data_IF_871922146881
#
_entry.id   IF_871922146881
#
_cell.length_a   1.000
_cell.length_b   1.000
_cell.length_c   1.000
_cell.angle_alpha   90.00
_cell.angle_beta   90.00
_cell.angle_gamma   90.00
#
_symmetry.space_group_name_H-M   'P 1'
#
loop_
_entity.id
_entity.type
_entity.pdbx_description
1 polymer ?
#
# COMPACT_ATOMS: atom_id res chain seq x y z
N UNK A 1 25.93 -10.37 -17.91
CA UNK A 1 24.62 -9.38 -17.52
C UNK A 1 25.02 -7.99 -18.39
N UNK A 2 24.09 -7.50 -19.18
CA UNK A 2 24.06 -5.82 -19.67
C UNK A 2 23.86 -5.51 -18.07
N UNK A 3 25.08 -4.15 -17.62
CA UNK A 3 24.54 -3.05 -16.96
C UNK A 3 23.60 -2.29 -17.16
N UNK A 4 22.69 -2.05 -15.90
CA UNK A 4 21.77 -1.31 -16.18
C UNK A 4 22.38 0.34 -15.06
N UNK A 5 22.55 1.57 -15.60
CA UNK A 5 23.19 2.13 -14.50
C UNK A 5 22.05 3.52 -14.45
N UNK A 6 20.95 3.63 -15.19
CA UNK A 6 19.81 4.81 -15.24
C UNK A 6 18.54 3.76 -15.34
N UNK A 7 17.68 3.51 -14.26
CA UNK A 7 16.47 2.75 -14.52
C UNK A 7 15.09 3.82 -13.89
N UNK A 8 14.12 3.72 -14.99
CA UNK A 8 13.47 4.26 -14.49
C UNK A 8 11.84 3.56 -14.17
N UNK A 9 11.42 3.66 -13.22
CA UNK A 9 10.17 2.69 -12.84
C UNK A 9 8.88 3.47 -12.78
N UNK A 10 7.59 2.51 -12.71
CA UNK A 10 6.80 3.86 -13.57
C UNK A 10 5.64 2.89 -12.54
N UNK A 11 4.95 3.74 -11.56
CA UNK A 11 3.59 2.71 -10.24
C UNK A 11 3.31 3.76 -10.50
N UNK A 12 1.35 3.76 -10.75
CA UNK A 12 0.79 5.00 -10.47
C UNK A 12 -0.44 3.97 -9.47
N UNK A 13 -0.11 4.48 -7.96
CA UNK A 13 -0.97 3.99 -7.07
C UNK A 13 -1.09 4.69 -5.88
N UNK A 14 -1.77 4.15 -4.75
CA UNK A 14 -1.98 4.66 -3.76
C UNK A 14 0.10 4.35 -2.55
N UNK A 15 -0.10 4.98 -1.70
CA UNK A 15 1.24 4.52 -0.99
C UNK A 15 1.20 2.88 -0.57
N UNK A 16 0.17 2.26 -0.54
CA UNK A 16 0.07 0.93 -0.61
C UNK A 16 0.20 0.26 -1.48
N UNK A 17 -0.10 0.20 -2.46
CA UNK A 17 0.74 0.41 -4.01
C UNK A 17 2.30 0.10 -3.93
N UNK A 18 2.91 1.24 -3.92
CA UNK A 18 4.08 1.69 -3.42
C UNK A 18 4.84 0.50 -2.48
N UNK A 19 4.64 0.55 -1.54
CA UNK A 19 4.80 -0.50 -0.54
C UNK A 19 5.15 -1.69 -1.20
N UNK A 20 3.91 -2.20 -1.82
CA UNK A 20 3.96 -3.50 -2.68
C UNK A 20 4.64 -3.91 -3.25
N UNK A 21 5.65 -2.78 -4.17
CA UNK A 21 6.64 -2.42 -5.57
C UNK A 21 7.69 -2.55 -4.84
N UNK A 22 7.88 -2.20 -3.56
CA UNK A 22 9.25 -2.21 -2.76
C UNK A 22 10.38 -3.34 -3.22
N UNK A 23 9.49 -4.73 -3.41
CA UNK A 23 10.38 -5.97 -3.23
C UNK A 23 10.95 -5.92 -5.29
N UNK A 24 10.47 -5.28 -6.01
CA UNK A 24 10.77 -4.80 -6.85
C UNK A 24 11.58 -4.30 -7.48
N UNK A 25 11.82 -3.28 -6.34
CA UNK A 25 12.88 -2.04 -6.64
C UNK A 25 14.21 -2.86 -5.92
N UNK A 26 13.70 -3.26 -4.67
CA UNK A 26 14.80 -3.84 -3.87
C UNK A 26 15.62 -5.57 -4.93
N UNK A 27 14.94 -6.18 -5.89
CA UNK A 27 15.43 -6.61 -6.22
C UNK A 27 16.09 -6.17 -8.11
N UNK A 28 15.38 -4.82 -8.50
CA UNK A 28 16.42 -4.38 -8.90
C UNK A 28 18.11 -3.74 -8.76
N UNK A 29 18.10 -3.34 -7.06
CA UNK A 29 18.94 -3.05 -6.48
C UNK A 29 20.20 -4.16 -6.65
N UNK A 30 19.91 -4.74 -6.05
CA UNK A 30 20.93 -6.31 -5.55
C UNK A 30 21.37 -6.88 -7.05
N UNK A 31 20.55 -6.71 -8.06
CA UNK A 31 20.75 -7.14 -9.71
C UNK A 31 22.01 -6.08 -10.42
N UNK A 32 21.72 -4.44 -9.71
CA UNK A 32 22.47 -3.53 -10.26
C UNK A 32 22.51 -2.41 -9.18
N UNK A 33 23.64 -2.86 -8.20
CA UNK A 33 23.73 -1.84 -6.90
C UNK A 33 24.28 -0.75 -7.58
N UNK A 34 24.90 -0.41 -8.25
CA UNK A 34 25.53 0.79 -8.93
C UNK A 34 23.83 1.86 -9.50
N UNK A 35 23.39 1.28 -9.93
CA UNK A 35 22.02 1.69 -10.47
C UNK A 35 21.46 3.06 -9.82
N UNK A 36 21.12 4.22 -10.44
CA UNK A 36 20.17 5.20 -10.12
C UNK A 36 18.66 4.61 -10.49
N UNK A 37 17.78 4.72 -9.68
CA UNK A 37 16.25 4.19 -9.87
C UNK A 37 16.05 5.64 -9.28
N UNK A 38 15.09 6.06 -10.30
CA UNK A 38 14.07 7.38 -10.13
C UNK A 38 12.31 6.43 -10.63
N UNK A 39 11.62 6.70 -9.18
CA UNK A 39 10.07 6.22 -9.35
C UNK A 39 9.37 7.05 -10.04
N UNK A 40 8.28 6.90 -11.15
CA UNK A 40 7.44 7.77 -11.45
C UNK A 40 5.85 6.98 -10.63
N UNK A 41 5.05 8.23 -9.76
CA UNK A 41 4.33 7.43 -8.96
C UNK A 41 3.38 9.41 -8.92
N UNK A 42 2.05 9.02 -8.69
CA UNK A 42 0.98 10.17 -8.09
C UNK A 42 1.55 10.67 -7.36
N UNK A 43 1.06 12.43 -7.05
CA UNK A 43 1.31 12.98 -5.95
C UNK A 43 1.73 12.67 -4.75
N UNK A 44 0.38 12.43 -4.25
CA UNK A 44 -0.21 11.62 -2.64
C UNK A 44 0.64 10.22 -2.50
N UNK A 45 1.62 9.59 -3.54
CA UNK A 45 2.55 8.58 -2.75
C UNK A 45 3.96 9.12 -2.87
N UNK A 46 4.42 10.57 -3.15
CA UNK A 46 5.45 11.29 -2.81
C UNK A 46 6.37 10.61 -1.45
N UNK A 47 5.56 10.11 -0.57
CA UNK A 47 6.52 10.14 0.79
C UNK A 47 6.70 8.85 0.60
N UNK A 48 6.62 7.93 -0.09
CA UNK A 48 6.71 6.64 -0.16
C UNK A 48 8.87 6.60 -0.13
N UNK A 49 9.38 7.15 -1.18
CA UNK A 49 10.68 7.61 -0.68
C UNK A 49 11.42 8.23 0.78
N UNK A 50 10.26 8.41 1.54
CA UNK A 50 10.76 8.33 2.81
C UNK A 50 10.91 7.43 3.69
N UNK A 51 10.31 6.35 2.95
CA UNK A 51 10.20 4.77 3.66
C UNK A 51 11.31 3.92 3.12
N UNK A 52 12.31 4.29 1.67
CA UNK A 52 13.16 3.12 1.48
C UNK A 52 14.26 3.99 0.98
N UNK A 53 15.53 4.06 1.42
CA UNK A 53 16.36 4.23 0.82
C UNK A 53 17.06 4.34 -0.51
N UNK A 54 16.31 2.99 -1.64
CA UNK A 54 16.84 2.37 -2.20
C UNK A 54 15.74 3.11 -3.79
N UNK A 55 15.43 4.40 -3.73
CA UNK A 55 14.89 5.12 -4.58
C UNK A 55 15.86 6.39 -4.10
N UNK A 56 16.31 6.42 -5.50
CA UNK A 56 17.14 7.90 -5.50
C UNK A 56 16.36 8.98 -5.55
N UNK A 57 15.58 8.84 -6.96
CA UNK A 57 14.81 10.29 -7.72
C UNK A 57 13.38 9.78 -7.40
N UNK A 58 12.33 10.60 -7.42
CA UNK A 58 10.83 10.39 -7.34
C UNK A 58 10.57 11.60 -8.41
N UNK A 59 10.12 10.83 -9.77
CA UNK A 59 8.77 11.99 -10.69
C UNK A 59 7.39 11.94 -10.48
N UNK A 60 6.42 13.10 -9.61
CA UNK A 60 5.34 13.60 -9.49
C UNK A 60 4.33 13.33 -10.93
N UNK A 61 3.83 12.63 -11.73
CA UNK A 61 2.35 12.63 -12.11
C UNK A 61 1.26 12.62 -11.73
N UNK A 62 0.24 13.92 -11.92
CA UNK A 62 -0.72 13.53 -11.88
C UNK A 62 -1.50 12.85 -13.07
N UNK A 63 -1.95 11.68 -12.44
CA UNK A 63 -2.55 11.41 -14.34
C UNK A 63 -4.12 11.26 -13.94
N UNK A 64 -4.51 12.29 -12.90
CA UNK A 64 -6.34 12.33 -12.63
C UNK A 64 -6.94 13.45 -12.07
N UNK A 65 -5.93 14.52 -12.36
CA UNK A 65 -5.97 16.10 -11.86
C UNK A 65 -6.34 16.66 -13.23
N UNK A 66 -5.97 18.16 -13.22
CA UNK A 66 -6.76 18.83 -14.26
C UNK A 66 -4.86 19.03 -14.83
N UNK A 67 -3.84 19.08 -14.38
CA UNK A 67 -2.91 18.69 -15.06
C UNK A 67 -2.22 17.70 -15.83
N UNK A 68 -3.15 16.92 -15.48
CA UNK A 68 -2.43 15.21 -16.37
C UNK A 68 -2.05 15.60 -17.08
N UNK A 69 -2.57 16.52 -18.67
CA UNK A 69 -1.64 16.69 -20.19
C UNK A 69 -0.14 17.00 -20.00
N UNK A 70 -0.05 18.45 -18.58
CA UNK A 70 1.03 18.81 -18.66
C UNK A 70 2.16 17.84 -17.77
N UNK A 71 1.59 17.18 -17.05
CA UNK A 71 2.50 16.46 -16.30
C UNK A 71 3.10 15.45 -16.87
N UNK A 72 1.68 14.58 -17.85
CA UNK A 72 2.31 13.60 -18.72
C UNK A 72 3.68 13.96 -19.52
N UNK A 73 3.11 15.34 -20.38
CA UNK A 73 4.36 15.97 -21.21
C UNK A 73 5.85 16.30 -20.41
N UNK A 74 5.67 16.61 -19.48
CA UNK A 74 7.08 16.77 -18.75
C UNK A 74 7.61 15.59 -18.31
N UNK A 75 6.67 14.88 -17.88
CA UNK A 75 7.52 13.51 -17.73
C UNK A 75 8.12 12.80 -19.33
N UNK A 76 6.89 12.62 -20.04
CA UNK A 76 7.96 12.11 -21.46
C UNK A 76 9.19 12.80 -21.89
N UNK A 77 9.24 14.17 -21.83
CA UNK A 77 10.72 14.99 -21.70
C UNK A 77 11.52 14.75 -20.71
N UNK A 78 11.12 14.58 -19.46
CA UNK A 78 12.51 13.77 -18.59
C UNK A 78 13.01 12.73 -18.73
N UNK A 79 11.60 11.41 -19.48
CA UNK A 79 12.23 10.65 -19.28
C UNK A 79 12.63 10.25 -20.82
N UNK A 80 12.57 11.10 -22.01
CA UNK A 80 13.24 10.75 -23.12
C UNK A 80 15.35 11.76 -23.10
N UNK A 81 14.87 12.77 -22.40
CA UNK A 81 16.70 13.20 -21.92
C UNK A 81 17.15 12.61 -20.42
N UNK A 82 16.40 11.91 -19.57
CA UNK A 82 17.28 11.27 -18.92
C UNK A 82 18.09 10.41 -19.14
N UNK A 83 18.32 9.78 -19.79
CA UNK A 83 19.67 9.23 -20.42
C UNK A 83 18.97 7.55 -19.66
N UNK A 84 17.66 6.90 -19.47
CA UNK A 84 17.67 5.65 -18.87
C UNK A 84 18.01 4.72 -20.27
N UNK A 85 18.32 4.01 -19.39
CA UNK A 85 18.34 2.35 -19.88
C UNK A 85 17.69 1.05 -20.29
N UNK A 86 16.87 1.09 -19.04
CA UNK A 86 15.72 0.47 -18.62
C UNK A 86 14.66 0.81 -17.96
N UNK A 87 13.35 0.78 -18.35
CA UNK A 87 11.84 1.16 -18.11
C UNK A 87 11.54 0.20 -17.53
N UNK A 88 11.07 -0.20 -16.47
CA UNK A 88 9.78 -0.89 -15.93
C UNK A 88 8.76 -0.22 -15.84
N UNK A 89 7.16 -0.69 -16.65
CA UNK A 89 5.87 -0.05 -16.08
C UNK A 89 5.12 -1.11 -15.60
N UNK A 90 4.28 -0.93 -13.73
CA UNK A 90 2.87 -2.00 -13.93
C UNK A 90 2.22 -1.22 -14.40
N UNK A 91 1.92 -0.78 -14.73
CA UNK A 91 0.16 -0.14 -15.41
C UNK A 91 0.19 -1.17 -16.43
N UNK A 92 -0.96 -1.51 -16.82
CA UNK A 92 -1.57 -2.11 -17.48
C UNK A 92 -2.57 -1.62 -18.94
N UNK A 93 -2.22 -0.44 -18.90
CA UNK A 93 -3.29 0.67 -19.66
C UNK A 93 -2.70 0.19 -21.16
N UNK A 94 -3.26 -0.07 -22.35
CA UNK A 94 -2.63 -0.04 -23.71
C UNK A 94 -2.16 0.97 -24.86
N UNK A 95 -1.98 2.53 -23.78
CA UNK A 95 -1.53 3.30 -24.08
C UNK A 95 0.02 3.85 -23.78
N UNK A 96 0.46 2.89 -22.55
CA UNK A 96 1.52 2.99 -22.02
C UNK A 96 2.93 2.57 -22.82
N UNK A 97 2.57 1.32 -23.43
CA UNK A 97 3.80 0.67 -24.81
C UNK A 97 4.43 1.97 -25.45
N UNK A 98 3.19 2.55 -25.75
CA UNK A 98 3.50 3.41 -27.16
C UNK A 98 4.29 4.79 -26.73
N UNK A 99 3.78 4.95 -25.44
CA UNK A 99 4.48 5.98 -24.41
C UNK A 99 6.06 6.00 -24.24
N UNK A 100 6.65 4.47 -23.63
CA UNK A 100 7.71 3.83 -23.62
C UNK A 100 8.23 3.80 -25.01
N UNK A 101 8.02 3.33 -26.02
CA UNK A 101 8.70 2.83 -26.99
C UNK A 101 9.56 4.81 -27.64
N UNK A 102 8.53 5.68 -27.59
CA UNK A 102 8.69 7.16 -27.79
C UNK A 102 9.41 7.83 -27.17
N UNK A 103 9.78 6.95 -25.84
CA UNK A 103 11.24 7.58 -25.12
C UNK A 103 12.32 7.21 -25.27
N UNK A 104 12.37 6.11 -26.40
CA UNK A 104 13.75 5.92 -26.79
C UNK A 104 14.63 4.96 -25.68
N UNK A 105 14.02 4.63 -24.65
CA UNK A 105 14.66 3.83 -23.75
C UNK A 105 14.89 2.63 -24.73
N UNK A 106 15.60 1.90 -24.22
CA UNK A 106 16.33 0.94 -24.91
C UNK A 106 15.68 -0.86 -24.11
N UNK A 107 15.76 -0.68 -22.94
CA UNK A 107 15.04 -1.89 -22.57
C UNK A 107 13.57 -1.60 -21.54
N UNK A 108 12.63 -2.01 -22.39
CA UNK A 108 10.68 -1.82 -21.50
C UNK A 108 10.67 -2.70 -21.51
N UNK A 109 9.89 -3.15 -20.34
CA UNK A 109 9.65 -4.17 -19.50
C UNK A 109 7.88 -4.14 -18.98
N UNK A 110 6.56 -4.57 -18.98
CA UNK A 110 5.80 -4.09 -18.87
C UNK A 110 4.77 -5.52 -18.65
N UNK A 111 3.53 -5.18 -18.80
CA UNK A 111 2.51 -6.23 -18.54
C UNK A 111 2.15 -6.63 -20.24
N UNK A 112 2.16 -8.02 -20.52
CA UNK A 112 1.15 -7.89 -21.85
C UNK A 112 -0.20 -7.32 -21.88
N UNK A 113 -0.70 -6.13 -22.49
CA UNK A 113 -2.18 -5.73 -23.04
C UNK A 113 -2.49 -6.14 -24.26
N UNK A 114 -1.78 -6.79 -24.95
CA UNK A 114 -2.04 -6.81 -26.25
C UNK A 114 -1.17 -6.61 -27.28
N UNK A 115 -1.74 -6.16 -28.46
CA UNK A 115 -1.02 -6.21 -29.61
C UNK A 115 0.33 -5.11 -29.59
N UNK A 116 0.10 -4.16 -29.13
CA UNK A 116 1.16 -3.06 -28.94
C UNK A 116 2.05 -3.33 -27.92
N UNK A 117 1.53 -3.49 -26.63
CA UNK A 117 2.36 -4.20 -25.38
C UNK A 117 4.08 -5.12 -26.48
N UNK A 118 3.24 -6.13 -27.39
CA UNK A 118 4.21 -7.07 -27.68
C UNK A 118 4.78 -6.93 -28.54
N UNK A 119 4.80 -5.45 -29.48
CA UNK A 119 5.19 -5.26 -30.24
C UNK A 119 6.46 -4.01 -30.21
N UNK A 120 6.17 -3.25 -28.80
CA UNK A 120 6.82 -2.00 -28.36
C UNK A 120 7.69 -1.93 -27.17
N UNK A 121 7.15 -3.37 -26.54
CA UNK A 121 8.02 -3.55 -25.17
C UNK A 121 8.83 -4.29 -25.74
N UNK A 122 10.17 -4.34 -24.93
CA UNK A 122 11.60 -5.21 -25.33
C UNK A 122 11.37 -6.93 -24.46
N UNK A 123 10.31 -6.63 -23.44
CA UNK A 123 9.59 -7.72 -22.74
C UNK A 123 8.22 -7.24 -21.92
N UNK A 124 6.79 -8.20 -22.52
CA UNK A 124 6.00 -8.72 -21.77
C UNK A 124 6.18 -9.53 -20.65
N UNK A 125 4.93 -9.50 -20.09
CA UNK A 125 5.00 -10.33 -18.99
C UNK A 125 3.55 -10.28 -18.61
N UNK A 126 2.93 -11.44 -18.46
CA UNK A 126 1.56 -11.73 -18.43
C UNK A 126 1.09 -11.47 -16.94
N UNK A 127 0.17 -10.94 -16.81
CA UNK A 127 -0.51 -10.57 -15.27
C UNK A 127 -1.17 -11.89 -14.75
N UNK A 128 -0.48 -11.51 -13.34
CA UNK A 128 -1.48 -12.78 -13.22
C UNK A 128 -1.72 -12.11 -11.72
N UNK A 129 -3.42 -12.44 -11.54
CA UNK A 129 -3.99 -11.52 -10.86
C UNK A 129 -4.80 -12.28 -9.80
N UNK A 130 -3.96 -13.35 -9.79
CA UNK A 130 -4.56 -14.48 -8.59
C UNK A 130 -3.56 -14.60 -8.13
N UNK A 131 -2.64 -13.91 -7.09
CA UNK A 131 -1.45 -13.66 -6.31
C UNK A 131 -1.27 -12.90 -5.61
N UNK A 132 -0.64 -12.64 -4.20
CA UNK A 132 -0.26 -11.22 -3.69
C UNK A 132 0.13 -10.02 -4.53
N UNK A 133 -0.47 -9.14 -4.39
CA UNK A 133 -0.34 -8.20 -5.76
C UNK A 133 1.65 -7.19 -5.13
N UNK A 134 2.39 -7.47 -4.16
CA UNK A 134 3.67 -7.96 -4.69
C UNK A 134 4.47 -8.84 -5.13
N UNK A 135 4.10 -9.79 -5.39
CA UNK A 135 4.40 -10.86 -6.46
C UNK A 135 3.84 -10.73 -7.84
N UNK A 136 2.81 -9.97 -7.93
CA UNK A 136 2.58 -9.47 -9.34
C UNK A 136 3.58 -8.42 -10.01
N UNK A 137 3.85 -7.30 -9.08
CA UNK A 137 5.05 -6.53 -9.47
C UNK A 137 6.26 -6.78 -9.73
N UNK A 138 6.47 -8.05 -8.34
CA UNK A 138 7.99 -8.65 -9.06
C UNK A 138 8.03 -9.40 -9.91
N UNK A 139 6.76 -10.19 -10.56
CA UNK A 139 7.20 -11.00 -12.16
C UNK A 139 7.72 -10.06 -12.96
N UNK A 140 7.58 -8.49 -13.02
CA UNK A 140 7.79 -7.95 -14.06
C UNK A 140 9.18 -7.77 -14.49
N UNK A 141 9.84 -8.25 -13.26
CA UNK A 141 11.59 -8.23 -12.82
C UNK A 141 12.37 -9.62 -12.65
N UNK A 142 11.36 -10.72 -12.42
CA UNK A 142 12.06 -11.92 -12.21
C UNK A 142 12.57 -12.56 -12.94
N UNK A 143 12.66 -12.37 -14.22
CA UNK A 143 13.77 -13.42 -15.04
C UNK A 143 15.16 -12.08 -15.37
N UNK A 144 14.80 -10.69 -15.66
CA UNK A 144 15.87 -10.05 -15.70
C UNK A 144 16.65 -10.10 -14.39
N UNK A 145 16.64 -9.91 -13.76
CA UNK A 145 17.15 -9.97 -12.17
C UNK A 145 17.83 -11.43 -11.24
N UNK A 146 17.01 -12.31 -12.22
CA UNK A 146 16.69 -13.56 -11.18
C UNK A 146 16.90 -13.79 -9.57
N UNK A 147 16.64 -12.47 -9.16
CA UNK A 147 15.95 -12.57 -8.10
C UNK A 147 14.75 -13.81 -7.23
N UNK A 148 14.61 -14.24 -6.29
CA UNK A 148 13.85 -14.68 -5.93
C UNK A 148 12.91 -13.07 -5.19
N UNK A 149 11.45 -13.37 -5.08
CA UNK A 149 10.41 -12.58 -4.25
C UNK A 149 10.74 -12.53 -2.75
N UNK A 150 10.91 -11.45 -2.21
CA UNK A 150 10.89 -11.36 -0.97
C UNK A 150 9.61 -10.35 -0.32
N UNK A 151 9.39 -10.68 0.93
CA UNK A 151 8.02 -9.19 1.45
C UNK A 151 8.74 -8.18 1.18
N UNK A 152 7.79 -7.35 1.46
CA UNK A 152 8.25 -5.37 1.53
C UNK A 152 8.49 -5.57 2.45
N UNK A 153 9.88 -4.59 3.05
CA UNK A 153 10.22 -4.57 3.71
C UNK A 153 10.81 -2.75 4.13
N UNK A 154 10.26 -2.48 5.06
CA UNK A 154 11.21 -1.25 5.55
C UNK A 154 11.95 -0.82 6.54
N UNK A 155 13.69 -0.38 6.03
CA UNK A 155 14.24 -0.65 7.05
C UNK A 155 14.33 0.58 8.14
N UNK A 156 13.81 0.13 9.31
CA UNK A 156 13.96 1.45 10.87
C UNK A 156 14.85 0.74 11.30
N UNK A 157 15.21 1.84 12.33
CA UNK A 157 16.19 1.58 13.18
C UNK A 157 15.94 0.55 13.98
N UNK A 158 16.73 -0.23 14.94
CA UNK A 158 16.18 -1.06 15.78
C UNK A 158 15.55 -1.08 17.02
N UNK A 159 14.03 -0.93 17.18
CA UNK A 159 13.10 -0.41 17.38
C UNK A 159 12.19 -1.31 18.98
N UNK A 160 12.85 -1.22 20.16
CA UNK A 160 12.23 -2.31 20.83
C UNK A 160 10.52 -1.91 20.71
N UNK A 161 9.84 -2.94 20.61
CA UNK A 161 8.23 -3.36 20.86
C UNK A 161 8.19 -3.07 22.15
N UNK A 162 6.80 -2.25 22.09
CA UNK A 162 6.21 -2.04 23.47
C UNK A 162 5.05 -3.02 23.76
N UNK A 163 5.45 -3.85 25.02
CA UNK A 163 4.59 -5.36 25.42
C UNK A 163 3.38 -5.14 25.49
N UNK A 164 2.41 -5.53 25.47
CA UNK A 164 0.76 -5.95 25.34
C UNK A 164 0.49 -4.41 24.87
N UNK A 165 0.87 -4.04 23.61
CA UNK A 165 0.16 -2.57 23.04
C UNK A 165 -0.34 -3.17 21.69
N UNK A 166 -1.02 -2.56 21.28
CA UNK A 166 -2.04 -2.25 20.06
C UNK A 166 -2.41 -1.46 20.13
N UNK A 167 -1.61 -0.71 18.61
CA UNK A 167 -2.03 0.22 17.05
C UNK A 167 -2.71 -0.12 16.83
N UNK A 168 -4.35 0.97 17.18
CA UNK A 168 -5.17 0.97 15.81
C UNK A 168 -5.29 1.85 15.12
N UNK A 169 -5.62 1.55 13.83
CA UNK A 169 -5.92 2.73 13.09
C UNK A 169 -7.15 2.47 11.56
N UNK A 170 -8.17 3.13 12.19
CA UNK A 170 -9.43 2.48 12.00
C UNK A 170 -9.60 3.48 10.05
N UNK A 171 -8.45 4.09 9.97
CA UNK A 171 -8.70 4.91 8.80
C UNK A 171 -8.98 4.52 7.46
N UNK A 172 -9.27 4.99 6.20
CA UNK A 172 -9.07 5.01 5.14
C UNK A 172 -9.30 5.80 3.85
N UNK A 173 -8.26 5.12 2.69
CA UNK A 173 -7.77 7.05 2.20
C UNK A 173 -9.30 7.83 1.55
N UNK A 174 -9.30 8.75 1.73
CA UNK A 174 -10.07 10.32 1.25
C UNK A 174 -10.60 9.87 -0.12
N UNK A 175 -9.58 9.42 -0.70
CA UNK A 175 -10.32 9.01 -2.16
C UNK A 175 -11.40 7.15 -2.20
N UNK A 176 -11.32 6.48 -1.31
CA UNK A 176 -12.04 5.69 -1.14
C UNK A 176 -13.33 6.57 -0.96
N UNK A 177 -13.27 6.96 0.20
CA UNK A 177 -14.44 8.14 0.92
C UNK A 177 -15.45 8.63 -0.38
N UNK A 178 -14.11 9.28 -1.09
CA UNK A 178 -15.04 10.17 -1.99
C UNK A 178 -15.91 9.47 -3.15
N UNK A 179 -15.17 8.42 -3.39
CA UNK A 179 -15.70 7.34 -4.92
C UNK A 179 -16.38 6.34 -3.68
N UNK A 180 -17.72 6.33 -2.61
CA UNK A 180 -18.27 5.20 -2.07
C UNK A 180 -17.45 4.40 -1.87
N UNK A 181 -16.67 3.68 -1.52
CA UNK A 181 -15.61 2.59 -1.98
C UNK A 181 -15.87 2.63 -0.16
N UNK A 182 -16.80 1.26 0.32
CA UNK A 182 -17.81 0.89 1.66
C UNK A 182 -15.96 0.36 2.01
N UNK A 183 -14.99 0.97 2.77
CA UNK A 183 -13.73 -0.35 3.21
C UNK A 183 -14.11 0.16 5.06
N UNK A 184 -14.27 1.31 5.54
CA UNK A 184 -14.06 1.45 6.82
C UNK A 184 -15.42 0.69 7.40
N UNK A 185 -15.18 0.12 8.79
CA UNK A 185 -16.02 -0.19 9.98
C UNK A 185 -16.63 0.70 10.35
N UNK A 186 -18.16 1.30 10.83
CA UNK A 186 -18.42 2.01 11.79
C UNK A 186 -17.97 2.39 12.97
N UNK A 187 -17.39 3.61 13.35
CA UNK A 187 -16.60 4.34 14.31
C UNK A 187 -17.00 3.70 15.95
N UNK A 188 -18.48 3.83 15.82
CA UNK A 188 -18.83 3.04 17.22
C UNK A 188 -18.12 1.68 17.20
N UNK A 189 -18.32 0.52 16.26
CA UNK A 189 -17.47 -0.79 16.44
C UNK A 189 -15.91 -0.75 16.86
N UNK A 190 -15.65 0.16 16.15
CA UNK A 190 -13.53 1.09 16.12
C UNK A 190 -13.87 0.82 17.70
N UNK A 191 -14.61 1.90 18.15
CA UNK A 191 -14.38 2.54 19.31
C UNK A 191 -14.93 1.05 20.70
N UNK A 192 -15.79 -0.14 20.13
CA UNK A 192 -16.53 -1.14 20.85
C UNK A 192 -14.80 -1.92 21.05
N UNK A 193 -14.39 -2.15 20.08
CA UNK A 193 -13.30 -3.12 19.78
C UNK A 193 -11.87 -2.30 20.80
N UNK A 194 -12.01 -0.93 20.38
CA UNK A 194 -10.62 -0.37 21.74
C UNK A 194 -10.94 -0.58 22.82
N UNK A 195 -12.67 -0.23 23.16
CA UNK A 195 -12.72 -0.53 24.78
C UNK A 195 -12.80 -2.09 25.14
N UNK A 196 -12.64 -2.95 24.33
CA UNK A 196 -12.67 -4.17 24.88
C UNK A 196 -11.33 -4.92 24.77
N UNK A 197 -10.03 -3.82 24.07
CA UNK A 197 -8.60 -4.21 24.12
C UNK A 197 -8.18 -3.68 25.58
N UNK A 198 -9.07 -2.77 26.23
CA UNK A 198 -8.75 -1.82 26.93
C UNK A 198 -9.16 -2.37 28.63
N UNK A 199 -10.41 -3.37 28.32
CA UNK A 199 -10.38 -4.13 29.40
C UNK A 199 -10.11 -5.52 30.00
N UNK A 200 -9.67 -5.88 28.21
CA UNK A 200 -8.77 -6.64 28.92
C UNK A 200 -7.39 -6.61 28.85
N UNK A 201 -6.91 -4.91 29.10
CA UNK A 201 -5.82 -4.58 30.12
C UNK A 201 -4.40 -3.91 29.00
N UNK A 202 -4.82 -4.47 28.25
CA UNK A 202 -4.34 -4.28 26.73
C UNK A 202 -4.27 -2.35 26.98
N UNK A 203 -2.67 -2.04 26.03
CA UNK A 203 -2.10 -0.37 26.02
C UNK A 203 -2.60 -0.36 24.29
N UNK A 204 -3.73 0.39 24.29
CA UNK A 204 -4.05 1.22 23.46
C UNK A 204 -3.70 2.05 22.36
N UNK A 205 -3.18 2.25 21.68
CA UNK A 205 -2.63 3.68 20.25
C UNK A 205 -3.77 3.59 19.25
N UNK A 206 -4.40 4.53 19.64
CA UNK A 206 -5.05 5.01 18.61
C UNK A 206 -4.13 6.18 17.45
N UNK A 207 -4.15 6.07 16.25
CA UNK A 207 -3.85 6.51 15.09
C UNK A 207 -4.32 6.92 14.15
N UNK A 208 -4.76 7.64 13.12
CA UNK A 208 -5.16 8.20 12.03
C UNK A 208 -4.39 9.73 11.61
N UNK A 209 -4.71 9.54 10.05
CA UNK A 209 -3.74 10.86 9.57
C UNK A 209 -4.37 12.03 9.34
N UNK A 210 -4.50 12.95 8.51
CA UNK A 210 -5.28 14.36 8.81
C UNK A 210 -6.84 13.81 8.07
N UNK A 211 -7.40 13.22 7.15
CA UNK A 211 -7.98 12.55 6.38
C UNK A 211 -8.98 11.57 7.43
N UNK A 212 -8.28 11.23 8.69
CA UNK A 212 -9.47 10.43 9.77
C UNK A 212 -10.03 11.50 10.76
N UNK A 213 -9.68 12.39 10.60
CA UNK A 213 -10.29 13.49 11.61
C UNK A 213 -11.43 13.18 12.41
N UNK A 214 -12.83 12.44 11.49
CA UNK A 214 -14.12 12.69 11.95
C UNK A 214 -14.45 10.92 12.76
N UNK A 215 -13.52 10.24 12.10
CA UNK A 215 -13.40 8.73 12.91
C UNK A 215 -12.73 9.50 13.90
N UNK A 216 -11.64 9.56 14.68
CA UNK A 216 -10.83 9.74 15.29
C UNK A 216 -11.77 10.55 16.66
N UNK A 217 -12.29 11.64 16.22
CA UNK A 217 -12.86 12.29 17.10
C UNK A 217 -14.35 11.30 17.51
N UNK A 218 -15.01 10.85 16.85
CA UNK A 218 -16.33 10.06 17.13
C UNK A 218 -15.68 9.00 18.45
N UNK A 219 -14.63 8.72 17.93
CA UNK A 219 -14.19 7.51 18.84
C UNK A 219 -13.45 7.74 20.15
N UNK A 220 -13.35 8.90 20.06
CA UNK A 220 -12.60 9.66 21.21
C UNK A 220 -13.89 9.94 22.26
N UNK A 221 -14.87 10.73 21.57
CA UNK A 221 -16.21 11.19 22.39
C UNK A 221 -16.60 10.06 23.11
N UNK A 222 -16.49 8.20 22.31
CA UNK A 222 -17.15 7.07 22.80
C UNK A 222 -16.69 6.93 24.02
N UNK A 223 -15.19 7.07 24.31
CA UNK A 223 -14.20 6.86 25.26
C UNK A 223 -14.22 7.86 25.85
N UNK A 224 -14.13 8.73 25.82
CA UNK A 224 -13.72 9.99 26.93
C UNK A 224 -14.67 9.87 28.18
N UNK A 225 -15.44 9.38 28.35
CA UNK A 225 -16.19 9.37 30.07
C UNK A 225 -15.69 7.83 30.71
N UNK A 226 -14.78 7.56 29.89
CA UNK A 226 -14.52 5.57 30.71
C UNK A 226 -13.33 5.66 31.30
N UNK A 227 -12.24 6.92 31.18
CA UNK A 227 -10.92 7.18 32.20
C UNK A 227 -10.03 6.01 32.07
N UNK A 228 -9.87 5.44 30.71
CA UNK A 228 -8.84 4.23 30.85
C UNK A 228 -7.19 4.96 30.41
N UNK A 229 -6.93 4.97 31.42
CA UNK A 229 -5.56 5.04 32.08
C UNK A 229 -4.44 4.68 30.57
N UNK A 230 -4.65 3.08 30.28
CA UNK A 230 -4.20 2.49 28.90
C UNK A 230 -4.82 2.83 27.93
N UNK A 231 -5.07 4.05 27.41
CA UNK A 231 -5.67 4.33 26.38
C UNK A 231 -4.58 5.90 25.96
N UNK A 232 -4.36 5.48 24.89
CA UNK A 232 -2.84 6.67 24.35
C UNK A 232 -3.47 6.98 23.12
N UNK A 233 -3.77 8.40 22.78
CA UNK A 233 -4.48 9.05 21.34
C UNK A 233 -2.79 9.54 21.03
N UNK A 234 -2.84 9.06 19.95
CA UNK A 234 -1.32 9.30 18.65
C UNK A 234 -1.60 9.98 17.63
N UNK A 235 -3.10 10.35 17.35
CA UNK A 235 -3.66 11.31 16.45
C UNK A 235 -2.94 12.78 16.28
N UNK A 236 -2.61 13.67 15.41
CA UNK A 236 -1.74 14.22 15.06
C UNK A 236 -0.93 14.57 15.51
N UNK A 237 -0.18 13.23 16.16
CA UNK A 237 1.40 13.06 16.75
C UNK A 237 2.61 12.80 15.79
N UNK A 238 2.06 11.95 14.49
CA UNK A 238 2.98 11.28 13.37
C UNK A 238 3.09 12.59 12.96
N UNK A 239 3.86 12.79 12.22
CA UNK A 239 4.38 14.40 11.49
C UNK A 239 4.39 14.08 9.90
N UNK A 240 4.70 12.54 9.57
CA UNK A 240 4.94 12.13 8.52
C UNK A 240 4.87 10.49 8.30
N UNK A 241 4.75 9.95 7.22
CA UNK A 241 4.87 8.55 7.01
C UNK A 241 5.52 7.76 7.63
N UNK A 242 6.93 8.39 8.13
CA UNK A 242 7.86 7.57 8.62
C UNK A 242 7.40 7.61 9.91
N UNK A 243 7.23 8.68 10.83
CA UNK A 243 6.61 8.19 12.12
C UNK A 243 5.58 7.28 12.54
N UNK A 244 4.68 7.40 11.70
CA UNK A 244 3.94 6.56 11.42
C UNK A 244 4.38 4.63 11.44
N UNK A 245 5.09 4.27 10.50
CA UNK A 245 5.80 3.27 10.21
C UNK A 245 6.22 3.12 11.28
N UNK A 246 7.80 3.95 12.12
CA UNK A 246 8.47 3.67 13.87
C UNK A 246 7.28 2.95 14.86
N UNK A 247 6.32 4.21 14.84
CA UNK A 247 4.84 3.65 15.42
C UNK A 247 4.37 2.28 15.29
N UNK A 248 4.08 1.45 14.20
CA UNK A 248 3.59 0.60 14.02
C UNK A 248 4.76 -0.63 13.87
N UNK A 249 5.57 -0.31 13.97
CA UNK A 249 7.28 -1.22 14.72
C UNK A 249 7.03 -1.52 16.23
N UNK A 250 6.83 -0.21 16.34
CA UNK A 250 6.54 -0.55 18.22
C UNK A 250 5.91 -1.17 18.49
N UNK A 251 4.70 -1.09 18.10
CA UNK A 251 3.77 -1.92 18.76
C UNK A 251 3.59 -3.16 18.39
N UNK A 252 3.39 -4.40 19.54
CA UNK A 252 3.34 -5.39 19.35
C UNK A 252 2.26 -5.97 18.09
N UNK A 253 1.42 -5.22 18.09
CA UNK A 253 -0.22 -5.53 17.07
C UNK A 253 -0.70 -4.26 16.71
N UNK A 254 -0.51 -4.61 15.40
CA UNK A 254 -1.49 -3.36 14.64
C UNK A 254 -2.89 -3.84 14.12
N UNK A 255 -3.50 -3.09 14.47
CA UNK A 255 -5.00 -3.78 13.82
C UNK A 255 -5.81 -2.69 13.24
N UNK A 256 -6.01 -2.65 11.70
CA UNK A 256 -6.62 -1.37 10.72
C UNK A 256 -7.30 -2.11 10.12
N UNK A 257 -7.91 -1.05 8.94
CA UNK A 257 -8.61 -0.94 7.52
C UNK A 257 -7.91 -1.48 6.78
N UNK A 258 -8.37 -2.12 5.66
CA UNK A 258 -7.30 -2.32 4.36
C UNK A 258 -7.17 -1.44 4.15
N UNK A 259 -5.92 -0.86 4.23
CA UNK A 259 -5.37 0.66 4.12
C UNK A 259 -4.07 0.61 4.17
N UNK A 260 -3.43 1.49 3.45
CA UNK A 260 -1.83 2.09 3.94
C UNK A 260 -1.11 1.50 4.71
N UNK A 261 -1.83 1.89 6.38
CA UNK A 261 -1.15 0.96 7.68
C UNK A 261 -0.87 -0.14 7.77
N UNK A 262 -1.94 -1.09 7.05
CA UNK A 262 -1.91 -2.17 6.59
C UNK A 262 -0.50 -3.08 6.34
N UNK A 263 -0.08 -2.53 5.02
CA UNK A 263 0.90 -2.85 4.05
C UNK A 263 2.33 -2.24 4.87
N UNK A 264 2.02 -0.77 5.46
CA UNK A 264 3.72 -0.74 6.63
C UNK A 264 3.64 -1.74 7.40
N UNK A 265 2.65 -2.31 8.12
CA UNK A 265 2.41 -3.49 9.32
C UNK A 265 3.52 -4.64 8.82
N UNK A 266 2.78 -4.57 7.63
CA UNK A 266 3.76 -6.38 6.75
C UNK A 266 4.84 -5.79 6.31
N UNK A 267 5.29 -4.40 5.81
CA UNK A 267 6.73 -4.23 5.19
C UNK A 267 7.60 -3.83 6.99
N UNK A 268 6.86 -3.65 7.76
CA UNK A 268 7.84 -3.63 9.27
C UNK A 268 8.03 -4.75 10.09
N UNK A 269 7.48 -6.20 9.64
CA UNK A 269 7.12 -6.70 10.28
C UNK A 269 6.36 -7.08 11.56
N UNK A 270 5.52 -5.90 11.49
CA UNK A 270 4.67 -6.39 12.77
C UNK A 270 3.38 -7.20 13.10
N UNK A 271 3.15 -7.96 14.15
CA UNK A 271 1.74 -8.61 13.68
C UNK A 271 0.77 -7.86 13.22
N UNK A 272 -0.01 -7.87 12.12
CA UNK A 272 -0.89 -6.83 11.34
C UNK A 272 -2.67 -7.94 11.65
N UNK A 273 -3.69 -7.13 12.20
CA UNK A 273 -4.95 -7.81 11.48
C UNK A 273 -5.68 -6.79 11.37
N UNK A 274 -6.12 -7.18 10.23
CA UNK A 274 -6.66 -5.91 9.25
C UNK A 274 -8.20 -6.72 9.05
N UNK A 275 -8.97 -5.25 8.78
CA UNK A 275 -10.39 -5.75 8.23
C UNK A 275 -10.72 -5.52 6.93
N UNK A 276 -10.98 -6.67 6.08
CA UNK A 276 -11.54 -6.59 5.19
C UNK A 276 -13.06 -6.56 4.72
N UNK A 277 -13.28 -5.56 4.07
CA UNK A 277 -14.54 -5.05 3.70
C UNK A 277 -14.95 -6.04 1.83
N UNK A 278 -14.60 -5.12 0.84
CA UNK A 278 -15.58 -5.40 -0.57
C UNK A 278 -14.26 -5.86 -0.92
N UNK A 279 -13.02 -5.78 -0.54
CA UNK A 279 -11.60 -6.32 -1.46
C UNK A 279 -10.98 -7.96 -1.11
N UNK A 280 -9.89 -8.45 -2.09
CA UNK A 280 -9.88 -9.67 -1.81
C UNK A 280 -8.13 -9.84 -0.80
N UNK A 281 -8.73 -10.57 -0.05
CA UNK A 281 -7.21 -9.93 0.92
C UNK A 281 -5.92 -11.29 0.64
N UNK A 282 -6.26 -12.16 -0.90
CA UNK A 282 -5.44 -12.40 -0.81
C UNK A 282 -4.17 -12.18 -1.69
N UNK A 283 -4.63 -10.90 -2.37
CA UNK A 283 -4.29 -10.42 -2.96
C UNK A 283 -3.53 -9.23 -2.57
N UNK A 284 -3.69 -8.70 -1.40
CA UNK A 284 -3.41 -7.59 -0.46
C UNK A 284 -2.63 -7.77 0.87
N UNK A 285 -2.68 -8.75 1.74
CA UNK A 285 -2.07 -9.28 2.36
C UNK A 285 -1.35 -10.36 2.57
N UNK A 286 -0.25 -10.62 2.61
CA UNK A 286 0.99 -12.03 2.55
C UNK A 286 0.79 -12.96 3.24
N UNK A 287 0.67 -14.48 2.76
CA UNK A 287 0.06 -15.61 3.64
C UNK A 287 1.00 -15.76 5.02
N UNK A 288 0.48 -15.43 5.64
CA UNK A 288 1.33 -15.61 7.05
C UNK A 288 0.82 -15.62 8.25
N UNK A 289 1.32 -16.60 9.56
CA UNK A 289 0.83 -16.75 10.50
C UNK A 289 0.71 -14.70 11.71
N UNK A 290 1.38 -14.14 10.97
CA UNK A 290 1.80 -13.22 11.27
C UNK A 290 0.58 -11.63 10.68
N UNK A 291 0.42 -12.41 9.73
CA UNK A 291 -0.75 -11.20 8.76
C UNK A 291 -2.11 -11.69 8.60
N UNK A 292 -3.04 -11.35 10.04
CA UNK A 292 -4.18 -11.69 9.61
C UNK A 292 -5.33 -11.05 9.25
N UNK A 293 -6.25 -11.65 8.02
CA UNK A 293 -7.45 -10.97 7.55
C UNK A 293 -8.23 -11.02 8.30
N UNK A 294 -9.20 -10.34 8.84
CA UNK A 294 -10.62 -10.52 9.12
C UNK A 294 -11.61 -10.36 8.37
N UNK A 295 -12.27 -11.01 8.14
CA UNK A 295 -13.58 -11.22 6.40
C UNK A 295 -14.67 -11.44 6.86
N UNK A 296 -16.17 -10.91 6.92
CA UNK A 296 -17.09 -11.71 6.86
C UNK A 296 -17.36 -12.75 5.36
N UNK A 297 -17.78 -13.58 5.38
CA UNK A 297 -17.98 -14.62 4.33
C UNK A 297 -19.52 -13.69 3.70
N UNK A 298 -19.22 -13.05 2.41
CA UNK A 298 -20.92 -12.65 1.80
C UNK A 298 -20.22 -13.04 0.16
N UNK A 299 -21.28 -13.75 -0.40
CA UNK A 299 -21.38 -13.97 -1.58
C UNK A 299 -21.10 -13.15 -2.52
N UNK A 300 -20.92 -12.02 -2.58
CA UNK A 300 -20.46 -10.69 -3.25
C UNK A 300 -19.05 -10.52 -3.17
N UNK A 301 -18.40 -11.00 -2.27
CA UNK A 301 -17.14 -11.19 -2.57
C UNK A 301 -16.17 -11.96 -3.03
N UNK A 302 -14.72 -11.31 -3.59
CA UNK A 302 -14.51 -10.21 -3.10
C UNK A 302 -15.22 -9.15 -4.75
N UNK A 303 -16.09 -7.97 -4.61
CA UNK A 303 -16.39 -7.11 -5.37
C UNK A 303 -15.93 -6.03 -6.16
N UNK A 304 -15.01 -5.31 -5.52
CA UNK A 304 -14.49 -3.96 -5.97
C UNK A 304 -13.76 -3.94 -6.83
N UNK A 305 -13.10 -4.61 -7.32
CA UNK A 305 -12.17 -5.31 -8.83
C UNK A 305 -13.43 -5.58 -9.77
N UNK A 306 -13.92 -6.00 -9.61
CA UNK A 306 -15.13 -6.61 -10.81
C UNK A 306 -16.43 -5.52 -10.63
N UNK A 307 -16.97 -5.40 -9.46
CA UNK A 307 -17.87 -4.44 -9.48
C UNK A 307 -17.94 -3.30 -8.73
N UNK A 308 -17.58 -2.06 -9.09
CA UNK A 308 -17.36 -1.03 -8.21
C UNK A 308 -18.95 -0.66 -7.60
N UNK A 309 -18.87 -0.73 -6.48
CA UNK A 309 -19.73 -0.55 -5.99
C UNK A 309 -20.05 0.49 -5.58
N UNK A 310 -20.48 1.57 -6.02
CA UNK A 310 -21.44 2.58 -5.32
C UNK A 310 -22.22 2.74 -4.71
N UNK A 311 -23.04 1.68 -3.97
CA UNK A 311 -24.43 1.89 -3.49
C UNK A 311 -24.63 0.34 -2.97
N UNK A 312 -23.59 -0.04 -1.63
CA UNK A 312 -23.79 -1.05 -1.24
C UNK A 312 -24.74 -1.01 -0.33
N UNK A 313 -26.02 -1.34 -0.13
CA UNK A 313 -26.91 -1.65 1.11
C UNK A 313 -26.36 -2.22 2.14
N UNK A 314 -26.67 -3.17 2.05
CA UNK A 314 -26.61 -4.44 2.87
C UNK A 314 -24.87 -4.48 3.72
N UNK A 315 -23.81 -4.12 3.20
CA UNK A 315 -22.81 -3.75 3.74
C UNK A 315 -22.32 -5.30 4.97
N UNK A 316 -22.86 -6.35 4.29
CA UNK A 316 -22.89 -7.89 5.05
C UNK A 316 -20.93 -8.11 5.01
N UNK A 317 -20.26 -7.88 4.59
CA UNK A 317 -18.77 -8.23 4.39
C UNK A 317 -18.10 -7.33 5.43
N UNK A 318 -18.84 -6.63 6.26
CA UNK A 318 -18.19 -5.23 7.46
C UNK A 318 -18.90 -5.88 8.62
N UNK A 319 -19.47 -6.71 8.42
CA UNK A 319 -20.46 -7.73 9.49
C UNK A 319 -19.98 -8.60 10.47
N UNK A 320 -18.94 -7.71 11.41
CA UNK A 320 -17.98 -9.00 11.92
C UNK A 320 -18.03 -8.69 13.14
N UNK A 321 -17.53 -9.97 13.61
CA UNK A 321 -18.18 -10.19 15.49
C UNK A 321 -16.80 -9.73 15.69
N UNK A 322 -16.61 -8.56 16.95
CA UNK A 322 -15.67 -7.95 17.52
C UNK A 322 -14.92 -8.79 18.37
N UNK A 323 -15.81 -10.01 19.06
CA UNK A 323 -15.16 -11.02 19.94
C UNK A 323 -13.63 -11.95 19.19
N UNK A 324 -14.10 -12.16 17.92
CA UNK A 324 -12.72 -12.37 17.37
C UNK A 324 -11.84 -12.28 17.27
N UNK A 325 -11.78 -10.61 17.00
CA UNK A 325 -10.40 -10.11 17.16
C UNK A 325 -9.97 -9.84 18.40
N UNK A 326 -10.72 -9.70 19.46
CA UNK A 326 -9.97 -9.55 20.72
C UNK A 326 -9.76 -11.05 21.33
N UNK A 327 -10.05 -12.23 21.11
CA UNK A 327 -9.30 -13.42 20.80
C UNK A 327 -8.01 -13.81 20.30
N UNK A 328 -7.78 -13.29 19.53
CA UNK A 328 -6.61 -13.26 18.68
C UNK A 328 -5.09 -12.40 19.05
N UNK A 329 -5.83 -11.25 20.02
CA UNK A 329 -5.09 -10.68 20.35
C UNK A 329 -4.45 -11.01 22.32
#
# INVERSE_FOLDING_TARGET
MKSHKNILLINFGGIGDEILFLPTIKSLKNAYPESRITLVLEPRSKSIKNLSNLIDDVICVDIKGKTKYLDLAKFFFKALFGKYDLVVSSGSNKLIPVLLFLTGIKTRIGYDSGSLSKNLLTKTVKLNQNQYAGKMYHDLVKDLTKQSYEDPEIVLEDLHKIPNSILVHPGVSQMSIKKNIIKSWPNRTWAELIEGFLKKGKTVYLAGGPDDKECIEEIRDFLKNKNYENFIDKYGKTKNIMDLAKLIKKAEVLVCSDSAPMHIGVATGTKTIAIFGPTDENKLLPKSNKYIAIANAAACRPCLWDKRQESCESKQCLNLNIDKILDIV
#
